data_IF_763748378204
#
_entry.id   IF_763748378204
#
_cell.length_a   1.000
_cell.length_b   1.000
_cell.length_c   1.000
_cell.angle_alpha   90.00
_cell.angle_beta   90.00
_cell.angle_gamma   90.00
#
_symmetry.space_group_name_H-M   'P 1'
#
loop_
_entity.id
_entity.type
_entity.pdbx_description
1 polymer ?
#
# COMPACT_ATOMS: atom_id res chain seq x y z
N UNK A 1 -4.84 5.71 -15.34
CA UNK A 1 -6.19 5.12 -14.37
C UNK A 1 -7.20 6.06 -15.04
N UNK A 2 -8.56 5.86 -15.19
CA UNK A 2 -9.25 6.63 -15.95
C UNK A 2 -10.59 6.47 -14.07
N UNK A 3 -10.52 7.61 -13.85
CA UNK A 3 -12.05 7.99 -12.77
C UNK A 3 -12.87 8.77 -13.39
N UNK A 4 -13.82 8.48 -13.61
CA UNK A 4 -15.21 9.44 -13.33
C UNK A 4 -16.31 8.04 -12.11
N UNK A 5 -17.22 8.82 -11.87
CA UNK A 5 -18.13 8.36 -10.94
C UNK A 5 -18.65 7.25 -10.79
N UNK A 6 -18.12 6.00 -11.69
CA UNK A 6 -19.25 5.27 -12.10
C UNK A 6 -17.70 3.87 -11.67
N UNK A 7 -16.93 4.06 -11.21
CA UNK A 7 -15.69 3.35 -11.33
C UNK A 7 -15.12 3.31 -10.19
N UNK A 8 -15.79 2.70 -8.78
CA UNK A 8 -15.02 2.63 -7.42
C UNK A 8 -14.36 1.41 -6.92
N UNK A 9 -14.26 0.24 -8.02
CA UNK A 9 -13.49 -0.63 -7.96
C UNK A 9 -12.47 -0.80 -8.81
N UNK A 10 -10.84 -0.96 -7.73
CA UNK A 10 -9.74 -1.44 -8.27
C UNK A 10 -9.72 -2.82 -8.39
N UNK A 11 -9.14 -3.67 -9.48
CA UNK A 11 -8.83 -4.90 -9.69
C UNK A 11 -7.45 -4.99 -10.07
N UNK A 12 -6.14 -5.30 -9.37
CA UNK A 12 -5.18 -6.00 -9.50
C UNK A 12 -5.31 -7.62 -9.78
N UNK A 13 -4.99 -7.37 -11.34
CA UNK A 13 -4.77 -9.00 -11.97
C UNK A 13 -2.86 -9.27 -11.99
N UNK A 14 -2.87 -10.34 -11.05
CA UNK A 14 -1.54 -10.26 -10.85
C UNK A 14 -1.31 -11.89 -11.13
N UNK A 15 0.15 -12.42 -12.10
CA UNK A 15 0.47 -13.65 -12.16
C UNK A 15 0.47 -14.71 -10.62
N UNK A 16 0.29 -15.97 -10.79
CA UNK A 16 0.74 -16.28 -9.55
C UNK A 16 2.19 -16.70 -8.70
N UNK A 17 2.17 -16.27 -7.58
CA UNK A 17 3.71 -16.23 -7.39
C UNK A 17 4.19 -15.48 -7.49
N UNK A 18 3.76 -13.73 -7.66
CA UNK A 18 4.74 -12.55 -7.90
C UNK A 18 4.90 -12.04 -6.75
N UNK A 19 6.49 -11.59 -6.47
CA UNK A 19 6.40 -10.60 -5.19
C UNK A 19 5.18 -9.26 -4.81
N UNK A 20 5.15 -8.97 -6.01
CA UNK A 20 3.98 -7.95 -5.61
C UNK A 20 2.45 -8.07 -5.06
N UNK A 21 1.88 -9.78 -5.33
CA UNK A 21 1.50 -10.30 -4.38
C UNK A 21 0.99 -10.37 -3.01
N UNK A 22 2.76 -11.19 -2.47
CA UNK A 22 3.09 -11.04 -1.43
C UNK A 22 2.81 -9.71 -0.95
N UNK A 23 3.63 -8.58 -1.61
CA UNK A 23 3.91 -7.20 -0.58
C UNK A 23 1.95 -6.76 -0.64
N UNK A 24 1.58 -6.56 -1.02
CA UNK A 24 0.07 -6.58 -0.78
C UNK A 24 -0.89 -7.26 0.45
N UNK A 25 -0.42 -8.33 0.78
CA UNK A 25 -1.33 -9.19 1.51
C UNK A 25 -0.12 -8.80 3.01
N UNK A 26 1.47 -8.70 2.92
CA UNK A 26 1.94 -8.01 3.98
C UNK A 26 1.69 -6.69 4.35
N UNK A 27 1.72 -5.86 3.18
CA UNK A 27 0.96 -4.50 4.10
C UNK A 27 -0.51 -4.45 4.26
N UNK A 28 -1.16 -5.28 3.74
CA UNK A 28 -2.55 -5.23 3.97
C UNK A 28 -2.51 -5.96 5.92
N UNK A 29 -1.85 -7.11 5.84
CA UNK A 29 -2.11 -7.57 7.25
C UNK A 29 -1.37 -6.89 8.43
N UNK A 30 -0.25 -6.64 8.27
CA UNK A 30 0.29 -5.38 8.81
C UNK A 30 0.32 -4.06 9.24
N UNK A 31 -0.94 -3.29 8.32
CA UNK A 31 -1.98 -2.25 8.73
C UNK A 31 -2.89 -2.91 9.49
N UNK A 32 -3.12 -3.87 9.96
CA UNK A 32 -4.32 -4.19 10.86
C UNK A 32 -3.84 -4.04 12.13
N UNK A 33 -2.81 -4.76 12.30
CA UNK A 33 -1.86 -5.05 13.68
C UNK A 33 -1.09 -3.38 14.05
N UNK A 34 -0.52 -2.54 12.97
CA UNK A 34 0.25 -1.83 13.71
C UNK A 34 -0.48 -0.58 13.76
N UNK A 35 -0.64 -0.31 14.37
CA UNK A 35 -1.57 1.48 14.49
C UNK A 35 -0.49 2.41 13.78
N UNK A 36 0.72 2.41 14.52
CA UNK A 36 1.53 3.67 13.91
C UNK A 36 1.66 3.29 12.48
N UNK A 37 2.05 2.57 11.96
CA UNK A 37 2.35 2.55 10.52
C UNK A 37 0.64 2.59 9.64
N UNK A 38 -0.49 2.29 10.15
CA UNK A 38 -1.54 2.79 9.79
C UNK A 38 -2.00 3.99 10.07
N UNK A 39 -1.32 4.71 11.00
CA UNK A 39 -1.51 6.53 11.02
C UNK A 39 -0.51 7.35 10.18
N UNK A 40 0.63 6.82 10.14
CA UNK A 40 1.70 6.90 9.08
C UNK A 40 1.03 6.78 7.54
N UNK A 41 0.38 5.90 7.08
CA UNK A 41 0.09 5.42 5.91
C UNK A 41 -1.58 6.25 5.52
N UNK A 42 -2.07 7.01 6.15
CA UNK A 42 -3.45 7.39 6.19
C UNK A 42 -3.02 9.04 6.29
N UNK A 43 -1.60 9.92 7.26
CA UNK A 43 -2.04 10.98 6.94
C UNK A 43 -1.14 11.23 5.76
N UNK A 44 -0.16 10.69 5.17
CA UNK A 44 0.48 10.38 4.03
C UNK A 44 -0.30 10.51 2.81
N UNK A 45 -1.71 9.67 3.11
CA UNK A 45 -2.38 9.63 1.70
C UNK A 45 -3.37 10.89 1.42
N UNK A 46 -3.81 11.61 2.89
CA UNK A 46 -4.34 12.93 3.25
C UNK A 46 -3.60 13.78 2.57
N UNK A 47 -2.38 13.69 2.95
CA UNK A 47 -1.70 15.20 2.02
C UNK A 47 -1.38 14.82 0.98
N UNK A 48 -0.91 13.66 0.28
CA UNK A 48 -1.10 13.64 -1.29
C UNK A 48 -2.20 13.86 -1.71
N UNK A 49 -3.74 13.68 -1.39
CA UNK A 49 -5.04 13.29 -1.60
C UNK A 49 -5.45 15.01 -1.76
N UNK A 50 -4.51 15.82 -1.25
CA UNK A 50 -4.36 17.39 -1.08
C UNK A 50 -3.60 18.13 -2.46
N UNK A 51 -3.09 17.48 -2.95
CA UNK A 51 -2.67 17.99 -4.22
C UNK A 51 -3.21 17.57 -5.49
N UNK A 52 -3.35 18.51 -6.37
CA UNK A 52 -3.43 18.09 -7.62
C UNK A 52 -2.29 17.33 -8.27
N UNK A 53 -2.56 16.13 -9.06
CA UNK A 53 -1.76 15.29 -9.68
C UNK A 53 -1.84 16.35 -11.17
N UNK A 54 -1.00 16.09 -11.72
CA UNK A 54 -1.00 15.88 -13.73
C UNK A 54 -1.14 14.78 -14.24
N UNK A 55 -0.53 13.72 -13.06
CA UNK A 55 -0.94 12.06 -13.85
C UNK A 55 -1.05 11.79 -12.29
N UNK A 56 -1.49 10.43 -12.94
CA UNK A 56 -1.97 9.43 -11.69
C UNK A 56 -0.82 8.49 -11.50
N UNK A 57 0.33 8.21 -12.30
CA UNK A 57 1.54 7.78 -12.06
C UNK A 57 2.25 8.61 -11.13
N UNK A 58 2.25 9.65 -11.41
CA UNK A 58 2.82 10.89 -9.99
C UNK A 58 2.39 10.19 -8.64
N UNK A 59 1.09 10.81 -8.96
CA UNK A 59 0.15 10.31 -7.44
C UNK A 59 0.68 8.61 -6.92
N UNK A 60 1.30 7.62 -7.23
CA UNK A 60 1.73 6.47 -7.22
C UNK A 60 2.92 6.53 -6.82
N UNK A 61 3.99 7.49 -7.20
CA UNK A 61 5.14 7.30 -7.00
C UNK A 61 5.23 7.92 -5.62
N UNK A 62 4.60 9.27 -5.47
CA UNK A 62 4.58 9.67 -4.29
C UNK A 62 4.36 9.05 -3.32
N UNK A 63 3.43 7.84 -3.04
CA UNK A 63 3.26 6.71 -2.09
C UNK A 63 4.13 5.61 -1.95
N UNK A 64 5.27 5.62 -2.63
CA UNK A 64 6.22 4.52 -2.89
C UNK A 64 6.99 4.38 -1.65
N UNK A 65 7.89 5.32 -1.81
CA UNK A 65 8.83 5.60 -0.22
C UNK A 65 8.06 5.13 1.13
N UNK A 66 6.26 5.78 1.36
CA UNK A 66 6.14 5.34 2.23
C UNK A 66 5.32 3.72 2.54
N UNK A 67 5.10 3.12 1.51
CA UNK A 67 4.85 2.00 1.19
C UNK A 67 5.59 1.10 1.58
N UNK A 68 7.09 1.05 0.96
CA UNK A 68 8.45 0.74 0.69
C UNK A 68 8.62 0.47 2.51
N UNK A 69 9.05 1.24 3.42
CA UNK A 69 9.13 1.38 4.47
C UNK A 69 7.77 0.51 5.54
N UNK A 70 6.77 0.76 4.85
CA UNK A 70 5.69 0.24 5.74
C UNK A 70 5.98 -2.11 5.48
N UNK A 71 6.15 -1.86 4.21
CA UNK A 71 6.30 -2.75 3.92
C UNK A 71 7.74 -3.87 4.09
N UNK A 72 9.05 -3.08 4.47
CA UNK A 72 10.28 -3.32 5.66
C UNK A 72 9.68 -3.60 7.02
N UNK A 73 9.10 -3.19 7.31
CA UNK A 73 8.33 -3.31 8.99
C UNK A 73 7.48 -4.75 8.67
N UNK A 74 6.65 -4.87 7.60
CA UNK A 74 5.58 -6.02 7.52
C UNK A 74 6.32 -7.53 7.49
N UNK A 75 7.33 -7.46 6.33
CA UNK A 75 8.38 -8.44 6.24
C UNK A 75 9.20 -8.91 7.50
N UNK A 76 9.76 -7.80 8.58
CA UNK A 76 10.21 -8.28 9.77
C UNK A 76 8.93 -8.89 10.51
N UNK A 77 8.04 -8.11 10.37
CA UNK A 77 7.08 -8.58 11.75
C UNK A 77 6.40 -9.80 11.26
N UNK A 78 6.79 -10.88 10.04
CA UNK A 78 6.11 -12.27 9.66
C UNK A 78 7.18 -12.62 9.20
N UNK A 79 8.20 -12.44 9.73
CA UNK A 79 9.97 -13.04 9.96
C UNK A 79 10.09 -13.60 11.56
N UNK A 80 9.31 -12.70 12.05
CA UNK A 80 9.33 -12.89 13.54
C UNK A 80 8.24 -13.90 14.15
N UNK A 81 7.50 -14.30 13.25
CA UNK A 81 6.24 -15.14 13.15
C UNK A 81 6.34 -16.64 13.52
N UNK A 82 6.42 -17.40 14.78
CA UNK A 82 6.66 -18.48 14.59
C UNK A 82 5.16 -18.98 13.22
N UNK A 83 6.06 -19.67 12.26
CA UNK A 83 5.54 -20.55 10.71
C UNK A 83 4.62 -21.83 11.34
N UNK A 84 3.52 -21.44 11.83
CA UNK A 84 2.46 -22.70 11.98
C UNK A 84 2.15 -23.63 11.21
#
# INVERSE_FOLDING_TARGET
>A
MLRTAELDFHVHVLPPETAERTDYLDLRDWLRVSAADRALYESTKRTLAANTWSDMDHYADAKSAVIQQILTHARNWRAGQPTS
#
